data_IF_531936802019
#
_entry.id   IF_531936802019
#
_cell.length_a   1.000
_cell.length_b   1.000
_cell.length_c   1.000
_cell.angle_alpha   90.00
_cell.angle_beta   90.00
_cell.angle_gamma   90.00
#
_symmetry.space_group_name_H-M   'P 1'
#
loop_
_entity.id
_entity.type
_entity.pdbx_description
1 polymer ?
#
# COMPACT_ATOMS: atom_id res chain seq x y z
N UNK A 1 4.63 -4.13 4.60
CA UNK A 1 4.34 -6.03 3.82
C UNK A 1 5.53 -6.57 4.72
N UNK A 2 6.44 -6.20 5.20
CA UNK A 2 7.27 -7.21 5.77
C UNK A 2 7.30 -7.16 7.43
N UNK A 3 6.61 -6.56 7.72
CA UNK A 3 6.23 -6.81 9.24
C UNK A 3 5.79 -7.81 9.45
N UNK A 4 6.22 -8.65 10.01
CA UNK A 4 5.57 -10.12 10.57
C UNK A 4 5.05 -10.96 9.64
N UNK A 5 6.30 -10.91 8.44
CA UNK A 5 5.95 -11.67 7.44
C UNK A 5 7.25 -11.81 6.69
N UNK A 6 7.60 -12.92 5.95
CA UNK A 6 9.01 -13.18 5.48
C UNK A 6 9.00 -12.81 4.16
N UNK A 7 10.78 -12.80 3.79
CA UNK A 7 11.10 -11.78 2.38
C UNK A 7 10.39 -12.90 1.53
N UNK A 8 10.34 -14.08 1.28
CA UNK A 8 9.85 -14.90 0.38
C UNK A 8 9.01 -14.93 -0.44
N UNK A 9 7.91 -14.95 0.85
CA UNK A 9 6.38 -14.44 1.15
C UNK A 9 6.08 -13.27 0.58
N UNK A 10 6.43 -12.14 1.00
CA UNK A 10 6.24 -10.67 0.42
C UNK A 10 6.84 -10.17 -1.09
N UNK A 11 8.09 -10.95 -1.84
CA UNK A 11 8.49 -10.60 -3.00
C UNK A 11 7.50 -10.73 -4.29
N UNK A 12 6.60 -11.54 -4.18
CA UNK A 12 5.47 -11.59 -5.67
C UNK A 12 4.35 -10.58 -5.03
N UNK A 13 4.01 -10.49 -3.96
CA UNK A 13 3.44 -9.13 -3.73
C UNK A 13 3.91 -7.66 -3.67
N UNK A 14 5.20 -7.46 -3.55
CA UNK A 14 5.41 -6.33 -3.61
C UNK A 14 5.43 -6.32 -4.82
N UNK A 15 5.93 -7.13 -5.67
CA UNK A 15 6.06 -6.58 -7.29
C UNK A 15 4.61 -6.10 -7.87
N UNK A 16 3.37 -7.20 -7.53
CA UNK A 16 2.23 -6.87 -8.58
C UNK A 16 1.51 -5.33 -7.62
N UNK A 17 2.10 -5.26 -6.14
CA UNK A 17 1.73 -3.53 -5.92
C UNK A 17 2.18 -2.71 -6.09
N UNK A 18 3.59 -2.74 -6.61
CA UNK A 18 4.44 -1.55 -7.30
C UNK A 18 4.11 -1.54 -8.89
N UNK A 19 3.40 -2.25 -9.04
CA UNK A 19 2.97 -2.57 -10.61
C UNK A 19 1.90 -1.51 -10.70
N UNK A 20 0.57 -2.16 -9.38
CA UNK A 20 -0.34 -1.46 -9.44
C UNK A 20 -0.67 0.14 -9.13
N UNK A 21 0.41 0.24 -8.08
CA UNK A 21 0.72 1.68 -7.60
C UNK A 21 1.83 2.06 -7.62
N UNK A 22 2.52 2.48 -9.03
CA UNK A 22 3.86 2.86 -8.80
C UNK A 22 4.35 4.06 -7.81
N UNK A 23 3.10 4.69 -7.38
CA UNK A 23 3.59 6.06 -6.77
C UNK A 23 2.24 6.62 -5.19
N UNK A 24 2.69 7.20 -4.51
CA UNK A 24 1.38 7.61 -3.26
C UNK A 24 0.48 7.52 -3.92
N UNK A 25 0.57 8.83 -5.18
CA UNK A 25 -0.33 9.03 -5.46
C UNK A 25 -1.43 8.28 -5.94
N UNK A 26 -0.86 7.36 -7.00
CA UNK A 26 -1.66 6.00 -7.59
C UNK A 26 -2.17 5.41 -6.25
N UNK A 27 -1.82 5.12 -4.51
CA UNK A 27 -2.05 4.02 -4.24
C UNK A 27 -3.52 5.20 -3.25
N UNK A 28 -3.32 6.76 -3.06
CA UNK A 28 -4.20 7.66 -2.88
C UNK A 28 -5.33 7.67 -3.54
N UNK A 29 -5.27 7.56 -4.60
CA UNK A 29 -6.36 8.08 -5.47
C UNK A 29 -7.06 6.42 -6.22
N UNK A 30 -6.85 5.05 -5.60
CA UNK A 30 -7.36 4.19 -5.70
C UNK A 30 -8.38 3.97 -4.81
N UNK A 31 -9.73 2.50 -4.82
CA UNK A 31 -10.51 2.75 -4.03
C UNK A 31 -9.45 1.76 -2.72
N UNK A 32 -10.15 1.45 -2.02
CA UNK A 32 -9.78 1.10 -0.63
C UNK A 32 -9.54 -0.35 -1.46
N UNK A 33 -10.97 -0.81 -1.42
CA UNK A 33 -11.14 -2.19 -2.21
C UNK A 33 -10.18 -2.66 -3.23
N UNK A 34 -9.63 -1.98 -3.97
CA UNK A 34 -8.71 -2.07 -4.94
C UNK A 34 -7.53 -2.58 -4.50
N UNK A 35 -7.06 -1.83 -3.55
CA UNK A 35 -5.93 -1.61 -2.78
C UNK A 35 -6.03 -3.22 -1.44
N UNK A 36 -6.94 -3.50 -0.99
CA UNK A 36 -7.15 -4.93 -0.40
C UNK A 36 -7.10 -5.98 -1.90
N UNK A 37 -7.98 -5.90 -3.05
CA UNK A 37 -7.25 -7.07 -3.66
C UNK A 37 -6.00 -7.28 -3.89
N UNK A 38 -5.50 -6.68 -4.13
CA UNK A 38 -4.17 -6.21 -4.59
C UNK A 38 -3.39 -7.06 -3.37
N UNK A 39 -3.97 -6.88 -2.24
CA UNK A 39 -3.25 -7.22 -0.39
C UNK A 39 -3.50 -8.88 -0.07
N UNK A 40 -4.72 -8.84 -1.12
CA UNK A 40 -5.15 -10.57 -0.66
C UNK A 40 -4.22 -11.88 -0.41
N UNK A 41 -4.38 -12.33 0.80
CA UNK A 41 -3.52 -13.43 0.91
C UNK A 41 -2.41 -12.81 1.79
N UNK A 42 -1.86 -11.62 2.42
CA UNK A 42 -0.58 -11.53 3.19
C UNK A 42 -1.41 -11.50 4.26
N UNK A 43 -2.40 -11.49 4.69
CA UNK A 43 -3.23 -11.53 5.97
C UNK A 43 -3.21 -9.86 6.80
N UNK A 44 -3.84 -9.96 7.60
CA UNK A 44 -3.39 -8.49 8.24
C UNK A 44 -4.14 -6.90 8.00
N UNK A 45 -5.31 -7.38 7.10
CA UNK A 45 -5.91 -6.43 6.04
C UNK A 45 -5.81 -4.82 6.79
N UNK A 46 -5.39 -4.76 7.99
CA UNK A 46 -5.46 -3.55 8.60
C UNK A 46 -4.61 -2.84 8.37
N UNK A 47 -3.05 -3.72 8.27
CA UNK A 47 -1.95 -3.32 7.87
C UNK A 47 -2.35 -2.64 6.04
N UNK A 48 -2.87 -2.69 4.97
CA UNK A 48 -3.32 -2.75 4.13
C UNK A 48 -3.93 -1.34 4.13
N UNK A 49 -5.20 -0.99 5.15
CA UNK A 49 -5.77 -0.19 5.38
C UNK A 49 -5.55 0.82 5.85
N UNK A 50 -4.69 0.89 6.86
CA UNK A 50 -3.69 1.90 7.02
C UNK A 50 -2.53 2.53 6.29
N UNK A 51 -2.21 1.68 5.67
CA UNK A 51 -1.37 2.46 4.00
C UNK A 51 -2.18 2.87 3.18
N UNK A 52 -3.15 2.40 2.91
CA UNK A 52 -4.02 3.63 1.79
C UNK A 52 -4.13 4.59 2.59
N UNK A 53 -4.79 4.71 3.75
CA UNK A 53 -5.16 5.81 4.50
C UNK A 53 -4.02 6.88 4.69
N UNK A 54 -2.68 6.43 4.82
CA UNK A 54 -1.27 7.11 4.98
C UNK A 54 -0.98 7.63 3.63
N UNK A 55 -1.61 7.20 2.64
CA UNK A 55 -1.08 7.45 1.46
C UNK A 55 -2.13 8.84 0.94
N UNK A 56 -3.39 8.53 1.27
CA UNK A 56 -4.31 9.82 1.31
C UNK A 56 -3.44 10.80 1.78
N UNK A 57 -3.82 10.53 3.10
CA UNK A 57 -2.70 11.90 4.28
C UNK A 57 -1.65 12.73 3.72
N UNK A 58 -0.48 11.67 3.02
CA UNK A 58 0.35 11.88 2.13
C UNK A 58 0.36 12.80 1.11
N UNK A 59 -0.81 12.50 0.54
CA UNK A 59 -1.17 13.44 -1.00
C UNK A 59 -1.87 14.97 -0.53
N UNK A 60 -3.05 14.53 0.49
CA UNK A 60 -3.82 15.80 0.50
C UNK A 60 -2.65 16.72 1.52
N UNK A 61 -2.08 16.55 2.44
CA UNK A 61 -1.58 17.15 3.58
C UNK A 61 0.36 18.11 3.29
N UNK A 62 0.86 16.96 2.18
CA UNK A 62 1.73 17.10 2.43
C UNK A 62 2.43 17.35 0.85
N UNK A 63 1.52 17.10 -0.34
CA UNK A 63 1.48 17.03 -1.89
C UNK A 63 2.02 15.63 -1.97
N UNK A 64 1.63 14.74 -1.78
CA UNK A 64 2.90 13.63 -2.12
C UNK A 64 4.07 13.37 -1.59
N UNK A 65 4.49 14.44 -0.92
CA UNK A 65 5.74 14.22 -0.08
C UNK A 65 5.98 13.61 0.69
N UNK A 66 6.51 12.50 1.45
CA UNK A 66 6.77 11.82 2.71
C UNK A 66 7.54 12.90 3.40
N UNK A 67 6.68 12.95 4.72
CA UNK A 67 7.12 14.28 5.72
C UNK A 67 8.29 13.46 6.39
N UNK A 68 9.32 14.10 6.74
CA UNK A 68 10.82 14.02 7.55
C UNK A 68 10.67 13.66 9.18
#
# INVERSE_FOLDING_TARGET
MLQQTRVESVLPYFRRWMERFPTVESLAAASQEAALSVWEGLGYYTRARNLHRAAQVVVERYGGNLPA
#
